data_IF_278815990102
#
_entry.id   IF_278815990102
#
_cell.length_a   1.000
_cell.length_b   1.000
_cell.length_c   1.000
_cell.angle_alpha   90.00
_cell.angle_beta   90.00
_cell.angle_gamma   90.00
#
_symmetry.space_group_name_H-M   'P 1'
#
loop_
_entity.id
_entity.type
_entity.pdbx_description
1 polymer ?
#
# COMPACT_ATOMS: atom_id res chain seq x y z
N UNK A 1 -4.21 -0.23 -11.99
CA UNK A 1 -4.46 1.65 -11.73
C UNK A 1 -4.80 2.61 -12.02
N UNK A 2 -4.03 2.69 -13.54
CA UNK A 2 -4.59 3.28 -14.13
C UNK A 2 -5.90 4.41 -14.37
N UNK A 3 -6.66 3.12 -14.91
CA UNK A 3 -7.77 3.53 -14.53
C UNK A 3 -8.17 3.80 -12.84
N UNK A 4 -8.59 3.68 -12.34
CA UNK A 4 -8.91 4.30 -10.88
C UNK A 4 -8.11 5.33 -10.72
N UNK A 5 -6.84 5.59 -10.98
CA UNK A 5 -6.43 7.09 -10.82
C UNK A 5 -7.47 8.19 -11.63
N UNK A 6 -7.69 7.79 -12.75
CA UNK A 6 -8.59 8.64 -13.55
C UNK A 6 -9.74 8.29 -13.02
N UNK A 7 -10.36 7.49 -12.27
CA UNK A 7 -11.86 7.45 -11.68
C UNK A 7 -11.78 8.50 -10.33
N UNK A 8 -10.83 8.06 -9.56
CA UNK A 8 -10.87 8.92 -8.31
C UNK A 8 -10.63 9.89 -8.68
N UNK A 9 -9.99 10.60 -9.53
CA UNK A 9 -10.09 12.08 -10.44
C UNK A 9 -11.16 12.54 -10.64
N UNK A 10 -11.59 12.17 -11.18
CA UNK A 10 -13.24 12.38 -11.91
C UNK A 10 -14.31 12.94 -10.39
N UNK A 11 -13.58 12.13 -9.61
CA UNK A 11 -14.64 11.78 -8.50
C UNK A 11 -14.42 12.72 -7.72
N UNK A 12 -12.94 13.47 -7.64
CA UNK A 12 -12.34 14.20 -6.62
C UNK A 12 -11.90 13.63 -5.32
N UNK A 13 -10.89 12.16 -5.54
CA UNK A 13 -10.58 11.57 -4.68
C UNK A 13 -8.91 11.60 -4.61
N UNK A 14 -8.48 12.35 -3.76
CA UNK A 14 -6.76 12.46 -4.06
C UNK A 14 -6.21 11.34 -3.51
N UNK A 15 -4.64 10.96 -4.17
CA UNK A 15 -4.11 9.83 -3.78
C UNK A 15 -2.96 10.56 -3.33
N UNK A 16 -2.52 9.95 -2.39
CA UNK A 16 -1.22 10.59 -1.40
C UNK A 16 -0.25 10.06 -1.96
N UNK A 17 -0.16 8.59 -2.21
CA UNK A 17 1.36 8.45 -3.43
C UNK A 17 0.55 6.97 -3.80
N UNK A 18 1.63 6.14 -4.74
CA UNK A 18 1.13 5.22 -5.78
C UNK A 18 2.71 4.75 -5.87
N UNK A 19 2.65 3.53 -5.32
CA UNK A 19 4.05 2.31 -5.35
C UNK A 19 3.24 1.18 -5.92
N UNK A 20 4.35 0.44 -6.34
CA UNK A 20 4.85 -1.06 -7.09
C UNK A 20 5.56 -2.01 -6.10
N UNK A 21 5.35 -2.95 -6.15
CA UNK A 21 6.02 -3.89 -5.70
C UNK A 21 5.50 -5.04 -6.38
N UNK A 22 6.69 -6.07 -6.55
CA UNK A 22 6.49 -7.56 -7.26
C UNK A 22 5.99 -8.39 -5.97
N UNK A 23 5.04 -9.56 -6.42
CA UNK A 23 4.70 -10.70 -5.45
C UNK A 23 5.52 -11.55 -4.55
N UNK A 24 7.00 -11.78 -5.53
CA UNK A 24 8.33 -12.19 -5.42
C UNK A 24 9.13 -11.55 -4.50
N UNK A 25 9.01 -10.09 -4.15
CA UNK A 25 9.85 -9.29 -3.34
C UNK A 25 10.41 -10.20 -2.16
N UNK A 26 11.55 -9.55 -1.78
CA UNK A 26 11.99 -10.15 -0.72
C UNK A 26 11.72 -9.05 0.90
N UNK A 27 11.18 -9.85 1.62
CA UNK A 27 10.79 -9.50 3.00
C UNK A 27 10.99 -8.02 3.31
N UNK A 28 11.98 -7.93 3.34
CA UNK A 28 13.00 -6.13 3.67
C UNK A 28 12.29 -4.95 2.60
N UNK A 29 11.37 -5.32 1.32
CA UNK A 29 10.99 -4.52 0.42
C UNK A 29 9.37 -4.31 0.53
N UNK A 30 9.51 -5.37 1.60
CA UNK A 30 7.77 -4.91 1.93
C UNK A 30 7.56 -4.32 3.43
N UNK A 31 8.53 -4.12 3.91
CA UNK A 31 8.92 -3.54 5.23
C UNK A 31 9.17 -1.63 4.79
N UNK A 32 9.95 -1.48 3.45
CA UNK A 32 10.36 -0.75 3.14
C UNK A 32 8.87 0.43 2.60
N UNK A 33 8.13 -0.90 2.01
CA UNK A 33 6.45 -0.27 1.29
C UNK A 33 6.23 0.25 2.29
N UNK A 34 6.10 -0.58 3.80
CA UNK A 34 5.05 0.20 5.06
C UNK A 34 5.47 1.38 5.46
N UNK A 35 6.88 1.35 5.55
CA UNK A 35 7.75 3.05 6.13
C UNK A 35 7.20 3.89 4.65
N UNK A 36 7.10 3.87 3.77
CA UNK A 36 6.75 4.62 2.92
C UNK A 36 4.83 5.28 3.00
N UNK A 37 4.46 4.33 3.31
CA UNK A 37 2.82 4.41 3.16
C UNK A 37 2.89 5.03 4.55
N UNK A 38 3.33 4.67 5.78
CA UNK A 38 3.16 5.21 7.13
C UNK A 38 3.62 6.80 7.02
N UNK A 39 4.26 7.11 6.49
CA UNK A 39 5.10 8.68 6.15
C UNK A 39 3.56 9.76 5.95
N UNK A 40 2.13 9.05 5.21
CA UNK A 40 1.02 10.01 4.92
C UNK A 40 0.01 9.69 6.28
N UNK A 41 0.67 9.29 7.39
CA UNK A 41 -0.43 9.02 8.67
C UNK A 41 -0.17 10.85 9.24
N UNK A 42 -1.46 10.98 10.10
CA UNK A 42 -2.58 10.39 9.87
C UNK A 42 -3.68 10.82 8.78
N UNK A 43 -2.98 11.74 7.97
CA UNK A 43 -3.83 12.13 6.89
C UNK A 43 -4.48 10.62 5.96
N UNK A 44 -3.71 9.97 5.41
CA UNK A 44 -4.46 8.67 4.98
C UNK A 44 -3.55 7.55 5.39
N UNK A 45 -5.11 7.13 5.76
CA UNK A 45 -5.43 5.83 6.84
C UNK A 45 -5.48 4.48 5.81
N UNK A 46 -6.65 4.66 4.49
CA UNK A 46 -7.02 3.71 3.56
C UNK A 46 -5.72 3.57 2.50
N UNK A 47 -5.94 2.40 2.60
CA UNK A 47 -4.49 1.85 1.12
C UNK A 47 -5.44 0.68 0.08
N UNK A 48 -5.81 1.56 -1.01
CA UNK A 48 -6.20 1.00 -2.05
C UNK A 48 -5.19 0.08 -2.62
N UNK A 49 -5.39 -1.68 -2.93
CA UNK A 49 -4.38 -2.42 -3.19
C UNK A 49 -5.12 -2.88 -4.85
N UNK A 50 -3.85 -2.73 -5.71
CA UNK A 50 -4.45 -3.42 -6.71
C UNK A 50 -3.22 -4.57 -7.04
N UNK A 51 -3.23 -5.64 -6.60
CA UNK A 51 -2.34 -6.41 -5.82
C UNK A 51 -3.27 -8.05 -5.88
N UNK A 52 -2.27 -8.68 -5.91
CA UNK A 52 -2.59 -10.35 -5.88
C UNK A 52 -2.30 -10.80 -4.56
N UNK A 53 -3.36 -12.00 -4.50
CA UNK A 53 -3.50 -12.55 -2.94
C UNK A 53 -2.26 -12.32 -2.05
N UNK A 54 -1.06 -12.76 -2.75
CA UNK A 54 0.65 -13.34 -2.20
C UNK A 54 0.92 -11.66 -2.02
N UNK A 55 1.15 -11.23 -2.63
CA UNK A 55 1.52 -9.58 -2.30
C UNK A 55 0.31 -8.56 -0.90
N UNK A 56 -0.86 -9.19 -0.72
CA UNK A 56 -1.37 -9.20 0.26
C UNK A 56 -1.29 -9.21 1.47
N UNK A 57 -0.77 -10.93 1.48
CA UNK A 57 -0.46 -11.51 2.46
C UNK A 57 0.59 -10.94 2.94
N UNK A 58 1.64 -10.89 2.19
CA UNK A 58 3.26 -10.45 2.31
C UNK A 58 3.69 -9.19 2.93
N UNK A 59 2.02 -7.90 2.88
CA UNK A 59 2.10 -6.85 2.99
C UNK A 59 1.79 -7.20 4.57
N UNK A 60 0.74 -7.92 4.81
CA UNK A 60 0.11 -8.47 6.34
C UNK A 60 1.21 -9.39 7.23
N UNK A 61 2.16 -9.80 6.69
CA UNK A 61 3.28 -10.24 6.98
C UNK A 61 4.04 -9.39 8.06
N UNK A 62 4.38 -8.77 6.62
CA UNK A 62 5.31 -6.93 7.19
C UNK A 62 4.42 -6.29 8.14
N UNK A 63 3.54 -6.01 8.11
CA UNK A 63 2.33 -5.43 9.40
C UNK A 63 2.57 -6.28 10.61
N UNK A 64 2.49 -7.40 10.44
CA UNK A 64 2.91 -8.26 11.98
C UNK A 64 3.93 -8.53 12.56
N UNK A 65 4.45 -8.22 11.75
CA UNK A 65 6.82 -7.98 11.48
C UNK A 65 6.75 -6.81 12.45
N UNK A 66 6.15 -5.44 12.31
CA UNK A 66 6.43 -4.28 12.85
C UNK A 66 5.51 -3.87 13.37
N UNK A 67 4.50 -4.78 14.14
CA UNK A 67 3.66 -5.15 14.85
C UNK A 67 2.17 -3.73 14.86
N UNK A 68 2.17 -3.70 13.27
CA UNK A 68 1.39 -2.69 12.68
C UNK A 68 -0.02 -3.00 12.64
N UNK A 69 -0.58 -3.43 13.84
CA UNK A 69 -1.58 -3.94 13.33
C UNK A 69 -2.83 -2.94 14.22
N UNK A 70 -3.82 -2.46 13.52
CA UNK A 70 -5.36 -1.53 13.90
C UNK A 70 -6.27 -2.64 13.79
#
# INVERSE_FOLDING_TARGET
MEAFKEMAGKEGICIAHSDKIWSNAGEQSFDRLLAKLRKYLPKARVVACFCEGMTVRNILMAMRRQNLVG
#
